data_IF_806682827233
#
_entry.id   IF_806682827233
#
_cell.length_a   1.000
_cell.length_b   1.000
_cell.length_c   1.000
_cell.angle_alpha   90.00
_cell.angle_beta   90.00
_cell.angle_gamma   90.00
#
_symmetry.space_group_name_H-M   'P 1'
#
loop_
_entity.id
_entity.type
_entity.pdbx_description
1 polymer ?
#
# COMPACT_ATOMS: atom_id res chain seq x y z
N UNK A 1 -4.84 7.12 -25.51
CA UNK A 1 -5.97 6.40 -26.08
C UNK A 1 -6.13 5.54 -25.43
N UNK A 2 -6.94 4.73 -25.01
CA UNK A 2 -6.96 3.45 -24.17
C UNK A 2 -7.05 2.85 -25.51
N UNK A 3 -6.49 1.29 -25.50
CA UNK A 3 -6.36 -0.08 -26.79
C UNK A 3 -7.06 -0.73 -26.50
N UNK A 4 -8.06 -0.93 -27.63
CA UNK A 4 -8.97 -2.22 -27.28
C UNK A 4 -8.60 -3.33 -26.92
N UNK A 5 -7.18 -3.82 -26.81
CA UNK A 5 -6.57 -4.87 -26.20
C UNK A 5 -7.08 -4.34 -24.51
N UNK A 6 -6.05 -3.35 -23.74
CA UNK A 6 -6.72 -2.77 -22.94
C UNK A 6 -7.91 -2.81 -22.11
N UNK A 7 -9.15 -2.42 -23.04
CA UNK A 7 -10.31 -2.06 -22.69
C UNK A 7 -11.02 -3.33 -22.71
N UNK A 8 -10.49 -4.39 -23.47
CA UNK A 8 -11.09 -5.98 -23.10
C UNK A 8 -10.66 -6.54 -21.90
N UNK A 9 -9.28 -6.18 -21.54
CA UNK A 9 -8.66 -6.74 -20.11
C UNK A 9 -9.03 -6.46 -19.36
N UNK A 10 -9.52 -4.70 -18.93
CA UNK A 10 -10.22 -4.03 -17.74
C UNK A 10 -11.56 -4.96 -17.84
N UNK A 11 -12.59 -5.08 -19.45
CA UNK A 11 -13.49 -5.33 -18.71
C UNK A 11 -13.65 -7.49 -18.40
N UNK A 12 -12.70 -8.01 -18.79
CA UNK A 12 -12.60 -8.74 -17.76
C UNK A 12 -12.28 -9.38 -16.95
N UNK A 13 -11.09 -8.62 -16.21
CA UNK A 13 -10.78 -8.26 -15.26
C UNK A 13 -11.78 -7.73 -13.92
N UNK A 14 -12.61 -7.12 -14.08
CA UNK A 14 -13.96 -6.34 -13.88
C UNK A 14 -15.18 -7.31 -13.51
N UNK A 15 -15.50 -8.27 -14.55
CA UNK A 15 -16.13 -9.23 -14.71
C UNK A 15 -15.79 -10.22 -13.77
N UNK A 16 -14.29 -10.91 -13.30
CA UNK A 16 -13.76 -11.27 -13.15
C UNK A 16 -13.54 -11.53 -11.13
N UNK A 17 -14.15 -10.05 -10.73
CA UNK A 17 -13.96 -9.57 -9.33
C UNK A 17 -15.39 -10.19 -8.90
N UNK A 18 -15.59 -11.00 -7.50
CA UNK A 18 -16.39 -11.48 -7.30
C UNK A 18 -17.70 -11.00 -6.81
N UNK A 19 -18.94 -10.92 -7.16
CA UNK A 19 -19.89 -10.07 -6.74
C UNK A 19 -20.04 -9.93 -5.88
N UNK A 20 -19.25 -10.45 -4.37
CA UNK A 20 -19.40 -10.25 -2.70
C UNK A 20 -18.26 -9.25 -3.23
N UNK A 21 -17.17 -9.24 -3.57
CA UNK A 21 -16.80 -7.82 -3.34
C UNK A 21 -17.06 -6.53 -3.31
N UNK A 22 -16.52 -5.97 -2.06
CA UNK A 22 -17.15 -4.71 -1.57
C UNK A 22 -15.83 -3.88 -1.41
N UNK A 23 -15.44 -3.07 -2.44
CA UNK A 23 -14.47 -2.26 -2.32
C UNK A 23 -14.29 -0.92 -1.29
N UNK A 24 -15.22 -0.51 -0.48
CA UNK A 24 -15.78 0.53 0.11
C UNK A 24 -15.37 -0.97 1.89
N UNK A 25 -15.64 -1.88 1.72
CA UNK A 25 -15.43 -2.96 2.83
C UNK A 25 -14.62 -3.08 3.30
N UNK A 26 -13.71 -3.65 2.19
CA UNK A 26 -12.08 -3.79 1.96
C UNK A 26 -11.57 -2.75 2.44
N UNK A 27 -11.88 -1.74 2.14
CA UNK A 27 -10.88 -0.23 2.50
C UNK A 27 -10.97 -0.02 4.34
N UNK A 28 -12.49 -0.10 3.68
CA UNK A 28 -13.08 -0.17 5.67
C UNK A 28 -12.42 -0.72 6.26
N UNK A 29 -12.23 -1.96 6.41
CA UNK A 29 -11.68 -3.14 7.55
C UNK A 29 -9.76 -2.86 7.34
N UNK A 30 -9.64 -2.67 5.92
CA UNK A 30 -8.25 -1.99 6.18
C UNK A 30 -7.55 -0.96 7.35
N UNK A 31 -8.80 0.03 6.95
CA UNK A 31 -8.20 1.20 7.81
C UNK A 31 -8.83 1.65 9.30
N UNK A 32 -10.08 0.77 9.31
CA UNK A 32 -10.28 0.68 10.52
C UNK A 32 -9.56 -0.22 11.37
N UNK A 33 -8.98 -1.53 10.86
CA UNK A 33 -8.07 -2.34 11.85
C UNK A 33 -6.82 -1.69 12.04
N UNK A 34 -6.06 -0.95 10.86
CA UNK A 34 -4.85 -0.23 10.82
C UNK A 34 -4.92 1.31 12.06
N UNK A 35 -6.06 1.62 11.95
CA UNK A 35 -5.87 3.18 12.91
C UNK A 35 -6.51 1.90 14.19
N UNK A 36 -6.91 0.99 14.80
CA UNK A 36 -7.10 0.43 15.94
C UNK A 36 -6.21 0.09 16.76
N UNK A 37 -5.22 -0.47 15.62
CA UNK A 37 -3.68 -0.90 16.06
C UNK A 37 -3.26 0.40 16.31
N UNK A 38 -2.80 0.94 15.91
CA UNK A 38 -1.92 2.37 15.96
C UNK A 38 -3.05 3.29 17.48
N UNK A 39 -4.12 3.38 17.77
CA UNK A 39 -4.62 4.18 18.47
C UNK A 39 -4.35 3.27 20.03
N UNK A 40 -4.53 1.76 20.10
CA UNK A 40 -4.13 1.22 20.88
C UNK A 40 -3.04 1.14 21.28
N UNK A 41 -1.78 1.18 20.36
CA UNK A 41 -0.66 0.80 20.70
C UNK A 41 -0.04 2.13 21.68
N UNK A 42 -0.53 3.44 20.65
CA UNK A 42 0.01 4.98 21.32
C UNK A 42 -0.81 4.30 22.36
N UNK A 43 -1.70 4.30 22.98
CA UNK A 43 -2.59 4.46 24.28
C UNK A 43 -1.93 3.81 25.29
N UNK A 44 -0.72 2.86 24.94
CA UNK A 44 0.28 1.48 25.47
C UNK A 44 0.98 2.19 26.10
N UNK A 45 1.87 3.47 25.21
CA UNK A 45 3.17 3.67 25.16
C UNK A 45 2.68 5.25 26.80
N UNK A 46 4.10 4.82 28.03
CA UNK A 46 4.10 5.83 29.47
C UNK A 46 5.46 6.79 28.81
N UNK A 47 4.62 8.12 28.78
CA UNK A 47 5.43 9.11 28.38
C UNK A 47 7.11 8.89 27.35
N UNK A 48 6.51 8.74 26.48
CA UNK A 48 7.22 8.24 25.14
C UNK A 48 7.88 9.98 24.81
N UNK A 49 9.32 10.31 25.01
CA UNK A 49 10.10 10.91 24.52
C UNK A 49 10.93 10.93 22.95
N UNK A 50 12.07 10.79 23.15
CA UNK A 50 12.81 10.65 21.85
C UNK A 50 12.61 9.04 21.17
N UNK A 51 11.78 8.28 22.00
CA UNK A 51 11.71 7.25 21.12
C UNK A 51 11.17 7.81 19.64
N UNK A 52 10.16 8.48 20.19
CA UNK A 52 9.28 9.30 18.35
C UNK A 52 10.29 9.20 17.52
N UNK A 53 11.82 9.75 17.61
CA UNK A 53 12.92 9.78 16.44
C UNK A 53 13.14 8.38 15.81
N UNK A 54 12.60 7.42 16.07
CA UNK A 54 12.32 6.27 15.75
C UNK A 54 11.90 5.95 14.91
N UNK A 55 10.47 6.83 14.55
CA UNK A 55 9.70 6.90 12.97
C UNK A 55 10.37 7.27 11.85
N UNK A 56 11.74 8.01 12.09
CA UNK A 56 12.64 8.57 11.03
C UNK A 56 13.44 7.20 10.35
N UNK A 57 14.30 6.86 11.12
CA UNK A 57 14.91 5.55 10.49
C UNK A 57 14.21 4.36 10.19
N UNK A 58 13.02 4.08 10.78
CA UNK A 58 12.17 2.95 10.45
C UNK A 58 11.17 3.49 9.49
N UNK A 59 10.75 4.77 8.79
CA UNK A 59 9.78 4.94 7.55
C UNK A 59 10.75 5.18 6.60
N UNK A 60 12.39 5.48 6.62
CA UNK A 60 13.05 5.31 6.03
C UNK A 60 13.65 3.73 5.42
N UNK A 61 13.76 3.21 6.13
CA UNK A 61 14.28 1.62 6.12
C UNK A 61 12.30 1.36 5.52
N UNK A 62 11.37 1.65 5.72
CA UNK A 62 10.37 0.99 4.94
C UNK A 62 9.97 1.52 4.00
N UNK A 63 10.60 2.66 3.35
CA UNK A 63 10.81 3.19 1.72
C UNK A 63 12.00 2.27 0.97
N UNK A 64 12.76 2.15 1.69
CA UNK A 64 14.01 1.42 0.62
C UNK A 64 13.65 -0.30 0.99
N UNK A 65 12.31 -0.70 1.52
CA UNK A 65 11.60 -2.20 1.43
C UNK A 65 10.89 -2.00 0.55
N UNK A 66 9.87 -0.99 0.65
CA UNK A 66 9.15 -0.79 -0.55
C UNK A 66 10.10 -0.66 -1.58
N UNK A 67 10.85 0.23 -1.94
CA UNK A 67 11.57 0.21 -3.31
C UNK A 67 11.94 -1.23 -3.62
N UNK A 68 12.62 -1.77 -2.94
CA UNK A 68 13.60 -3.28 -3.28
C UNK A 68 12.40 -4.09 -3.60
N UNK A 69 11.04 -4.27 -2.60
CA UNK A 69 9.96 -5.15 -3.29
C UNK A 69 9.21 -4.63 -4.77
N UNK A 70 9.33 -3.27 -5.03
CA UNK A 70 8.75 -2.94 -6.18
C UNK A 70 9.35 -3.74 -7.06
N UNK A 71 10.84 -2.99 -7.16
CA UNK A 71 11.63 -3.22 -8.35
C UNK A 71 12.27 -4.70 -8.36
N UNK A 72 12.33 -5.45 -7.43
CA UNK A 72 13.27 -6.48 -7.39
C UNK A 72 11.82 -7.57 -7.31
N UNK A 73 10.80 -7.90 -6.69
CA UNK A 73 9.87 -8.37 -6.98
C UNK A 73 8.93 -8.42 -7.64
N UNK A 74 8.14 -7.24 -7.21
CA UNK A 74 7.01 -6.77 -8.21
C UNK A 74 7.38 -6.66 -10.05
N UNK A 75 8.20 -6.70 -10.14
CA UNK A 75 8.36 -5.98 -11.60
C UNK A 75 9.53 -7.01 -12.03
N UNK A 76 9.80 -8.41 -11.41
CA UNK A 76 10.67 -9.43 -11.81
C UNK A 76 9.92 -10.99 -11.23
N UNK A 77 10.06 -11.63 -12.51
CA UNK A 77 8.93 -13.09 -12.24
C UNK A 77 10.35 -13.44 -11.54
N UNK A 78 9.97 -13.96 -10.40
CA UNK A 78 10.41 -14.75 -9.50
C UNK A 78 9.68 -16.17 -9.16
N UNK A 79 10.67 -17.66 -9.60
CA UNK A 79 9.65 -18.85 -9.69
C UNK A 79 9.50 -19.55 -8.06
N UNK A 80 8.89 -18.27 -7.37
CA UNK A 80 8.16 -18.89 -5.74
C UNK A 80 7.03 -18.72 -5.86
N UNK A 81 6.27 -19.29 -5.55
CA UNK A 81 4.31 -19.21 -5.80
C UNK A 81 4.38 -17.95 -4.82
N UNK A 82 4.71 -17.25 -3.50
CA UNK A 82 4.32 -16.16 -3.26
C UNK A 82 5.27 -14.98 -4.07
N UNK A 83 5.79 -15.33 -4.32
CA UNK A 83 6.16 -14.19 -4.73
C UNK A 83 6.15 -14.18 -5.87
N UNK A 84 5.79 -15.12 -6.92
CA UNK A 84 5.00 -15.56 -8.16
C UNK A 84 3.63 -14.28 -8.03
N UNK A 85 3.12 -14.46 -6.98
CA UNK A 85 1.48 -13.89 -6.79
C UNK A 85 1.63 -12.49 -6.56
N UNK A 86 2.59 -12.02 -6.17
CA UNK A 86 3.05 -10.80 -6.01
C UNK A 86 3.08 -10.18 -7.35
N UNK A 87 4.10 -10.84 -8.48
CA UNK A 87 4.39 -10.21 -9.74
C UNK A 87 3.15 -9.96 -10.44
N UNK A 88 2.48 -11.58 -10.52
CA UNK A 88 1.25 -11.49 -11.17
C UNK A 88 -0.41 -10.72 -10.78
N UNK A 89 -0.28 -10.29 -9.60
CA UNK A 89 -0.84 -8.55 -8.87
C UNK A 89 -0.39 -7.76 -9.96
N UNK A 90 0.82 -7.40 -9.40
CA UNK A 90 1.24 -6.13 -9.80
C UNK A 90 1.60 -5.96 -11.72
N UNK A 91 2.72 -6.40 -12.02
CA UNK A 91 3.00 -6.43 -13.20
C UNK A 91 1.82 -7.03 -14.00
N UNK A 92 1.13 -8.40 -13.95
CA UNK A 92 0.14 -8.78 -15.33
C UNK A 92 -1.18 -8.21 -15.06
N UNK A 93 -1.31 -7.39 -13.29
CA UNK A 93 -2.58 -7.46 -13.31
C UNK A 93 -2.91 -5.71 -13.43
N UNK A 94 -1.87 -5.07 -12.12
CA UNK A 94 -1.93 -3.76 -12.01
C UNK A 94 -1.70 -2.73 -13.20
N UNK A 95 -0.40 -3.19 -13.33
CA UNK A 95 0.37 -2.43 -14.67
C UNK A 95 -0.44 -2.90 -16.24
N UNK A 96 -1.19 -3.87 -16.13
CA UNK A 96 -2.08 -4.27 -17.65
C UNK A 96 -3.30 -3.44 -17.85
N UNK A 97 -3.68 -3.37 -16.84
CA UNK A 97 -4.77 -2.35 -16.62
C UNK A 97 -5.00 -1.16 -16.58
N UNK A 98 -3.93 -0.48 -16.05
CA UNK A 98 -3.72 0.95 -16.19
C UNK A 98 -2.79 1.05 -16.92
N UNK A 99 -2.24 2.22 -17.90
CA UNK A 99 -2.10 2.61 -18.63
C UNK A 99 -1.28 4.50 -18.33
N UNK A 100 0.12 4.51 -18.84
CA UNK A 100 -0.38 6.14 -18.48
C UNK A 100 -0.91 7.35 -18.61
N UNK A 101 -1.84 6.65 -20.66
CA UNK A 101 -2.81 7.71 -21.00
C UNK A 101 -4.24 7.15 -20.10
N UNK A 102 -4.59 6.07 -19.29
CA UNK A 102 -5.97 5.93 -18.35
C UNK A 102 -5.13 5.31 -17.54
N UNK A 103 -5.17 6.00 -16.16
CA UNK A 103 -4.21 5.25 -15.01
C UNK A 103 -5.07 5.14 -14.07
N UNK A 104 -6.77 5.46 -14.25
CA UNK A 104 -7.85 5.71 -13.15
C UNK A 104 -8.48 4.58 -13.33
N UNK A 105 -9.84 4.78 -12.03
CA UNK A 105 -10.52 3.41 -11.95
C UNK A 105 -12.16 4.66 -11.84
N UNK A 106 -12.86 3.65 -12.00
CA UNK A 106 -14.36 4.63 -12.18
C UNK A 106 -15.13 4.13 -11.22
N UNK A 107 -15.51 2.71 -10.79
CA UNK A 107 -15.88 2.20 -9.88
C UNK A 107 -15.02 1.59 -8.25
N UNK A 108 -15.68 1.68 -7.42
CA UNK A 108 -15.62 1.36 -6.08
C UNK A 108 -15.43 -0.44 -6.16
N UNK A 109 -15.71 -0.76 -7.27
CA UNK A 109 -15.54 -2.45 -7.51
C UNK A 109 -13.83 -2.62 -7.59
N UNK A 110 -13.38 -1.66 -8.78
CA UNK A 110 -11.92 -1.31 -9.16
C UNK A 110 -11.02 -1.59 -7.87
N UNK A 111 -11.48 -1.36 -6.81
CA UNK A 111 -10.70 -0.76 -5.35
C UNK A 111 -9.85 -1.93 -5.59
N UNK A 112 -10.26 -3.11 -5.76
CA UNK A 112 -9.22 -4.32 -6.33
C UNK A 112 -8.20 -4.69 -6.92
N UNK A 113 -8.25 -3.80 -7.75
CA UNK A 113 -6.54 -3.70 -8.70
C UNK A 113 -5.51 -2.48 -7.98
N UNK A 114 -6.27 -1.85 -7.03
CA UNK A 114 -5.72 -1.22 -6.47
C UNK A 114 -5.20 -1.21 -4.70
N UNK A 115 -5.59 -1.23 -4.00
CA UNK A 115 -5.50 -1.49 -2.13
C UNK A 115 -5.11 -3.35 -2.38
N UNK A 116 -4.09 -3.36 -1.80
CA UNK A 116 -3.41 -4.04 -1.29
C UNK A 116 -4.10 -4.98 -0.80
N UNK A 117 -4.09 -6.61 -0.80
CA UNK A 117 -4.85 -7.55 0.23
C UNK A 117 -4.92 -7.52 1.63
N UNK A 118 -5.78 -7.35 2.21
CA UNK A 118 -6.05 -7.72 3.47
C UNK A 118 -4.90 -8.80 4.32
N UNK A 119 -4.48 -9.88 3.61
CA UNK A 119 -3.08 -10.86 3.53
C UNK A 119 -1.88 -10.22 3.86
N UNK A 120 -1.82 -8.78 3.22
CA UNK A 120 -0.43 -7.96 3.28
C UNK A 120 -0.52 -7.25 4.72
N UNK A 121 -1.60 -6.87 4.97
CA UNK A 121 -2.24 -6.05 6.39
C UNK A 121 -1.31 -7.10 7.31
N UNK A 122 -1.91 -8.29 7.33
CA UNK A 122 -1.19 -9.73 8.32
C UNK A 122 -0.19 -9.65 8.58
N UNK A 123 1.05 -9.96 7.50
CA UNK A 123 2.07 -10.05 7.55
C UNK A 123 2.81 -8.80 8.17
N UNK A 124 2.45 -7.30 7.44
CA UNK A 124 2.57 -6.07 8.19
C UNK A 124 2.79 -6.25 9.80
N UNK A 125 1.40 -6.64 10.23
CA UNK A 125 0.94 -6.36 11.50
C UNK A 125 2.29 -7.58 12.37
N UNK A 126 1.91 -8.92 12.13
CA UNK A 126 3.19 -10.09 12.45
C UNK A 126 4.34 -9.21 12.23
N UNK A 127 5.17 -9.03 11.52
CA UNK A 127 6.43 -8.55 11.28
C UNK A 127 6.88 -7.26 11.85
N UNK A 128 6.13 -6.07 11.99
CA UNK A 128 5.46 -5.00 13.05
C UNK A 128 5.90 -5.84 14.73
N UNK A 129 4.72 -6.87 14.70
CA UNK A 129 5.15 -6.97 16.05
C UNK A 129 6.17 -7.87 16.71
N UNK A 130 7.07 -8.49 15.55
CA UNK A 130 7.95 -9.10 15.43
C UNK A 130 9.45 -7.98 15.51
N UNK A 131 8.74 -7.25 14.99
CA UNK A 131 10.58 -5.61 14.97
C UNK A 131 10.16 -4.88 16.45
N UNK A 132 8.74 -4.96 16.88
CA UNK A 132 8.49 -4.00 18.07
C UNK A 132 8.88 -4.83 19.33
N UNK A 133 8.81 -6.10 19.19
CA UNK A 133 9.08 -6.99 20.23
C UNK A 133 10.50 -6.86 20.33
N UNK A 134 11.60 -7.06 19.17
CA UNK A 134 12.75 -6.52 19.74
C UNK A 134 13.19 -5.30 20.12
N UNK A 135 12.97 -4.49 19.29
CA UNK A 135 12.89 -2.89 19.92
C UNK A 135 12.79 -3.22 21.00
N UNK A 136 11.62 -3.19 21.61
CA UNK A 136 11.29 -3.42 23.45
C UNK A 136 12.19 -3.84 24.18
N UNK A 137 12.96 -4.79 23.81
CA UNK A 137 13.98 -5.49 24.39
C UNK A 137 15.33 -4.89 24.68
N UNK A 138 15.75 -4.49 23.51
CA UNK A 138 16.48 -3.49 23.28
C UNK A 138 16.70 -2.42 23.52
N UNK A 139 15.69 -1.65 23.59
CA UNK A 139 15.51 0.04 23.91
C UNK A 139 14.41 -0.28 25.34
N UNK A 140 13.33 -0.12 25.02
CA UNK A 140 12.24 0.07 25.88
C UNK A 140 11.18 -0.28 25.46
N UNK A 141 9.99 -0.30 26.21
CA UNK A 141 8.41 -0.46 25.60
C UNK A 141 7.92 0.24 24.50
N UNK A 142 8.50 1.51 24.83
CA UNK A 142 7.98 2.51 24.02
C UNK A 142 8.62 2.88 22.32
N UNK A 143 9.74 2.06 22.56
CA UNK A 143 10.26 2.32 21.34
C UNK A 143 10.02 0.83 20.40
N UNK A 144 9.25 -0.22 21.39
CA UNK A 144 8.34 -1.37 20.24
C UNK A 144 7.40 -0.54 19.92
N UNK A 145 6.44 -0.04 20.42
CA UNK A 145 4.94 0.79 19.92
C UNK A 145 5.51 1.24 18.73
N UNK A 146 6.62 2.33 19.13
CA UNK A 146 6.73 3.32 17.92
C UNK A 146 7.39 2.49 16.61
N UNK A 147 7.94 1.46 16.55
CA UNK A 147 8.10 1.07 15.33
C UNK A 147 6.72 0.19 14.67
N UNK A 148 6.37 -0.57 15.40
CA UNK A 148 5.17 -1.19 15.11
C UNK A 148 4.17 0.04 14.65
N UNK A 149 3.91 0.95 15.16
CA UNK A 149 3.19 2.16 14.86
C UNK A 149 3.77 2.77 13.54
N UNK A 150 4.57 2.94 13.68
CA UNK A 150 5.55 3.40 12.33
C UNK A 150 5.13 2.61 11.31
N UNK A 151 5.62 1.61 11.12
CA UNK A 151 5.28 0.42 9.94
C UNK A 151 3.42 -0.09 9.37
N UNK A 152 2.85 0.02 10.42
CA UNK A 152 1.50 0.17 9.96
C UNK A 152 1.13 1.58 9.27
N UNK A 153 1.40 2.41 9.96
CA UNK A 153 1.20 3.70 9.61
C UNK A 153 1.91 4.47 8.16
N UNK A 154 2.82 3.87 7.61
CA UNK A 154 3.53 4.00 6.61
C UNK A 154 3.05 3.23 5.33
N UNK A 155 2.11 1.72 5.63
CA UNK A 155 1.84 1.23 5.02
C UNK A 155 0.22 1.49 4.69
N UNK A 156 -0.11 2.79 5.52
CA UNK A 156 -1.65 3.03 5.44
C UNK A 156 -1.32 4.64 4.37
N UNK A 157 -0.26 5.43 4.98
CA UNK A 157 0.22 6.26 3.90
C UNK A 157 0.34 5.74 2.29
N UNK A 158 1.13 4.65 2.72
CA UNK A 158 1.60 3.88 0.81
C UNK A 158 -0.01 3.94 0.16
N UNK A 159 -0.73 2.92 0.65
CA UNK A 159 -2.02 2.69 0.08
C UNK A 159 -3.04 4.19 -0.11
N UNK A 160 -2.99 5.16 0.75
CA UNK A 160 -3.72 6.25 0.85
C UNK A 160 -3.11 7.01 -0.59
N UNK A 161 -1.48 7.00 -0.77
CA UNK A 161 -0.60 8.17 -2.16
C UNK A 161 -1.32 7.03 -3.27
N UNK A 162 -1.13 5.95 -2.94
CA UNK A 162 -1.15 4.77 -4.36
C UNK A 162 -2.51 4.85 -5.14
N UNK A 163 -3.74 4.74 -3.74
CA UNK A 163 -4.92 5.48 -4.67
C UNK A 163 -5.14 6.61 -5.32
N UNK A 164 -4.24 7.97 -4.60
CA UNK A 164 -4.70 9.20 -4.82
C UNK A 164 -3.60 9.10 -6.25
N UNK A 165 -3.25 8.43 -6.46
CA UNK A 165 -2.52 7.97 -8.31
C UNK A 165 -3.62 7.50 -9.08
N UNK A 166 -4.36 6.80 -8.31
CA UNK A 166 -5.66 5.83 -9.05
C UNK A 166 -7.05 6.69 -9.35
N UNK A 167 -7.17 7.80 -8.76
CA UNK A 167 -8.58 8.42 -9.02
C UNK A 167 -8.72 9.12 -9.77
N UNK A 168 -9.87 9.61 -10.49
CA UNK A 168 -10.15 10.84 -11.26
C UNK A 168 -9.74 11.59 -10.94
N UNK A 169 -9.19 12.91 -11.60
CA UNK A 169 -8.93 14.38 -11.87
C UNK A 169 -9.39 15.00 -10.79
N UNK A 170 -8.71 15.88 -9.93
CA UNK A 170 -9.70 16.44 -8.79
C UNK A 170 -9.22 17.63 -8.49
N UNK A 171 -9.57 18.53 -7.58
CA UNK A 171 -9.02 19.82 -7.27
C UNK A 171 -7.40 18.97 -6.39
N UNK A 172 -8.16 17.76 -5.81
CA UNK A 172 -7.05 17.64 -4.30
C UNK A 172 -6.01 16.96 -4.90
N UNK A 173 -5.90 16.03 -5.72
CA UNK A 173 -4.86 15.15 -6.50
C UNK A 173 -4.47 15.94 -7.37
N UNK A 174 -4.96 17.20 -7.60
CA UNK A 174 -3.90 18.11 -8.78
C UNK A 174 -2.93 19.39 -7.76
N UNK A 175 -3.66 20.00 -6.84
CA UNK A 175 -3.00 20.88 -6.01
C UNK A 175 -2.35 20.55 -4.57
N UNK A 176 -2.59 19.25 -3.73
CA UNK A 176 -1.72 19.02 -2.86
C UNK A 176 -0.56 18.52 -2.86
N UNK A 177 0.84 19.08 -2.36
CA UNK A 177 1.95 19.04 -2.60
C UNK A 177 1.93 17.11 -1.90
N UNK A 178 3.47 16.72 -2.64
CA UNK A 178 3.51 15.43 -3.01
C UNK A 178 2.74 14.17 -3.35
N UNK A 179 1.51 14.49 -3.16
CA UNK A 179 0.26 13.90 -3.36
C UNK A 179 0.37 14.15 -5.26
N UNK A 180 0.73 14.82 -5.65
CA UNK A 180 0.01 15.65 -7.03
C UNK A 180 2.09 15.00 -7.46
N UNK A 181 3.02 15.16 -6.88
CA UNK A 181 4.33 14.70 -7.12
C UNK A 181 4.07 13.18 -8.04
N UNK A 182 3.99 12.54 -6.73
CA UNK A 182 3.98 11.07 -6.74
C UNK A 182 2.85 10.25 -7.96
N UNK A 183 1.86 11.20 -8.06
CA UNK A 183 0.97 10.41 -8.95
C UNK A 183 1.45 10.82 -10.60
N UNK A 184 2.16 12.14 -10.43
CA UNK A 184 3.02 11.92 -11.95
C UNK A 184 4.19 10.96 -12.26
N UNK A 185 4.70 10.89 -11.24
CA UNK A 185 5.71 9.91 -10.94
C UNK A 185 5.32 8.76 -11.54
N UNK A 186 3.83 8.58 -10.67
CA UNK A 186 3.31 6.71 -11.07
C UNK A 186 3.20 6.56 -12.46
N UNK A 187 2.27 7.85 -12.71
CA UNK A 187 1.48 7.62 -14.46
C UNK A 187 3.24 7.41 -15.11
N UNK A 188 4.13 8.08 -15.04
CA UNK A 188 5.28 7.69 -15.66
C UNK A 188 5.71 6.70 -15.72
N UNK A 189 5.81 5.72 -14.45
CA UNK A 189 5.76 4.27 -13.97
C UNK A 189 4.70 3.19 -14.47
N UNK A 190 4.00 3.73 -14.88
CA UNK A 190 2.98 3.02 -16.09
C UNK A 190 2.92 2.59 -17.17
N UNK A 191 4.34 3.50 -17.72
CA UNK A 191 4.73 3.62 -19.25
C UNK A 191 5.50 2.56 -19.60
N UNK A 192 5.23 1.65 -19.01
CA UNK A 192 6.59 0.50 -18.80
C UNK A 192 6.03 -0.67 -19.57
#
# INVERSE_FOLDING_TARGET
MMTERQRRFREQYVAGISPWYSGLLHVGVMYLAGISAIVWCVGRMDNPTWEWLLVLPVAIGGNFVEWAMHKHVMHRLIDVFALRAIYDRHTRQHHQYFTDGDPTIHTVKEFRIVFFPWRVLIVLAVMGSLFGFIASQLINANAGYVVFVTMIGHYMVYETFHFCCHVPENWFVRHMPLVNTIRRHHAAHHNL
#
